data_IF_475424677477
#
_entry.id   IF_475424677477
#
_cell.length_a   1.000
_cell.length_b   1.000
_cell.length_c   1.000
_cell.angle_alpha   90.00
_cell.angle_beta   90.00
_cell.angle_gamma   90.00
#
_symmetry.space_group_name_H-M   'P 1'
#
loop_
_entity.id
_entity.type
_entity.pdbx_description
1 polymer ?
#
# COMPACT_ATOMS: atom_id res chain seq x y z
N UNK A 1 -2.77 2.10 -5.57
CA UNK A 1 -2.72 2.88 -4.78
C UNK A 1 -1.01 2.44 -4.07
N UNK A 2 -0.56 1.31 -4.82
CA UNK A 2 1.07 1.34 -3.96
C UNK A 2 1.62 1.17 -4.85
N UNK A 3 3.32 1.47 -4.33
CA UNK A 3 4.38 1.44 -5.28
C UNK A 3 5.87 0.37 -4.40
N UNK A 4 6.12 -0.06 -5.45
CA UNK A 4 7.23 -1.23 -4.91
C UNK A 4 8.77 -0.86 -4.86
N UNK A 5 9.36 -0.45 -3.56
CA UNK A 5 10.85 0.33 -3.89
C UNK A 5 11.67 -0.71 -3.73
N UNK A 6 12.51 -0.81 -4.69
CA UNK A 6 13.85 -1.76 -5.18
C UNK A 6 15.29 -0.95 -4.73
N UNK A 7 15.54 -1.90 -4.07
CA UNK A 7 16.98 -1.75 -3.40
C UNK A 7 18.08 -2.08 -4.35
N UNK A 8 18.88 -1.09 -4.64
CA UNK A 8 19.80 -1.65 -5.64
C UNK A 8 21.08 -2.76 -5.80
N UNK A 9 20.73 -3.81 -6.44
CA UNK A 9 21.92 -4.72 -6.16
C UNK A 9 22.68 -4.21 -7.76
N UNK A 10 23.97 -3.88 -7.54
CA UNK A 10 25.07 -3.08 -7.89
C UNK A 10 25.09 -3.14 -9.75
N UNK A 11 24.57 -2.50 -10.80
CA UNK A 11 24.98 -2.94 -11.53
C UNK A 11 26.06 -1.66 -12.32
N UNK A 12 27.05 -1.99 -13.38
CA UNK A 12 28.12 -1.13 -13.72
C UNK A 12 27.61 -0.60 -14.84
N UNK A 13 27.67 0.64 -14.78
CA UNK A 13 27.37 1.79 -15.88
C UNK A 13 28.30 1.53 -17.12
N UNK A 14 27.62 1.14 -18.39
CA UNK A 14 28.83 1.40 -19.42
C UNK A 14 27.36 2.08 -20.52
N UNK A 15 27.66 3.27 -20.61
CA UNK A 15 27.04 4.24 -21.52
C UNK A 15 27.28 3.71 -23.34
N UNK A 16 26.31 3.66 -23.92
CA UNK A 16 26.68 4.60 -25.21
C UNK A 16 25.10 4.98 -26.14
N UNK A 17 24.70 5.96 -25.91
CA UNK A 17 23.72 6.31 -27.15
C UNK A 17 23.47 5.75 -28.09
N UNK A 18 22.38 5.49 -28.86
CA UNK A 18 22.14 5.48 -30.31
C UNK A 18 20.47 4.78 -30.52
N UNK A 19 19.75 5.87 -30.86
CA UNK A 19 19.02 5.49 -32.27
C UNK A 19 17.34 5.12 -31.67
N UNK A 20 16.65 6.05 -32.09
CA UNK A 20 15.19 6.56 -32.53
C UNK A 20 14.55 5.69 -31.89
N UNK A 21 13.06 5.84 -31.29
CA UNK A 21 11.90 5.72 -31.07
C UNK A 21 11.32 6.36 -31.85
N UNK A 22 9.97 6.35 -32.72
CA UNK A 22 9.08 6.38 -33.44
C UNK A 22 7.95 6.97 -32.80
N UNK A 23 7.61 8.26 -32.77
CA UNK A 23 6.65 8.74 -32.49
C UNK A 23 5.54 9.08 -32.97
N UNK A 24 4.40 8.28 -32.62
CA UNK A 24 2.86 8.26 -33.34
C UNK A 24 2.51 9.83 -33.50
N UNK A 25 1.82 10.47 -34.82
CA UNK A 25 1.79 11.98 -35.19
C UNK A 25 0.48 12.37 -34.52
N UNK A 26 0.46 13.09 -34.01
CA UNK A 26 -0.93 13.51 -33.49
C UNK A 26 -1.50 14.25 -34.72
N UNK A 27 -3.11 13.92 -34.91
CA UNK A 27 -4.01 14.97 -35.88
C UNK A 27 -4.35 16.17 -35.19
N UNK A 28 -4.31 17.24 -36.85
CA UNK A 28 -4.20 18.79 -36.37
C UNK A 28 -5.54 18.88 -36.12
N UNK A 29 -5.48 20.13 -35.75
CA UNK A 29 -6.26 21.02 -35.03
C UNK A 29 -7.50 20.87 -36.01
N UNK A 30 -9.13 21.09 -36.28
CA UNK A 30 -10.00 21.82 -36.65
C UNK A 30 -10.71 22.83 -35.98
N UNK A 31 -10.57 24.02 -36.23
CA UNK A 31 -11.89 25.37 -36.20
C UNK A 31 -12.96 25.15 -35.38
N UNK A 32 -12.64 25.69 -33.73
CA UNK A 32 -13.75 26.16 -33.11
C UNK A 32 -14.49 27.54 -33.42
N UNK A 33 -15.33 27.68 -34.03
CA UNK A 33 -16.03 29.08 -33.93
C UNK A 33 -16.75 29.41 -33.63
N UNK A 34 -16.74 29.56 -31.82
CA UNK A 34 -17.36 30.02 -30.64
C UNK A 34 -16.64 30.45 -29.43
N UNK A 35 -16.71 31.86 -29.14
CA UNK A 35 -15.88 32.86 -28.51
C UNK A 35 -16.19 32.48 -27.17
N UNK A 36 -17.47 31.55 -26.83
CA UNK A 36 -17.72 31.16 -25.32
C UNK A 36 -16.70 29.85 -24.82
N UNK A 37 -16.29 29.16 -25.67
CA UNK A 37 -15.33 28.05 -25.51
C UNK A 37 -14.13 28.59 -25.10
N UNK A 38 -13.42 29.41 -25.66
CA UNK A 38 -11.89 29.89 -25.87
C UNK A 38 -11.96 30.33 -24.29
N UNK A 39 -12.74 31.07 -23.44
CA UNK A 39 -12.84 31.46 -22.33
C UNK A 39 -12.62 30.42 -21.13
N UNK A 40 -13.19 29.49 -21.15
CA UNK A 40 -13.33 28.33 -20.22
C UNK A 40 -12.06 27.78 -20.13
N UNK A 41 -11.36 27.67 -21.40
CA UNK A 41 -9.96 26.97 -21.50
C UNK A 41 -8.96 27.66 -20.75
N UNK A 42 -8.62 29.09 -20.88
CA UNK A 42 -7.83 29.87 -20.13
C UNK A 42 -8.10 29.82 -18.36
N UNK A 43 -9.05 29.86 -18.08
CA UNK A 43 -9.47 29.98 -17.03
C UNK A 43 -8.80 28.08 -16.07
N UNK A 44 -8.44 27.39 -16.53
CA UNK A 44 -8.05 26.38 -15.74
C UNK A 44 -6.41 25.95 -15.49
N UNK A 45 -5.98 26.91 -16.00
CA UNK A 45 -4.39 26.93 -15.91
C UNK A 45 -3.67 27.83 -15.50
N UNK A 46 -4.22 28.70 -15.05
CA UNK A 46 -3.71 29.72 -13.55
C UNK A 46 -4.73 29.89 -12.75
N UNK A 47 -3.90 29.57 -11.54
CA UNK A 47 -4.24 29.13 -9.99
C UNK A 47 -4.48 30.48 -9.32
N UNK A 48 -5.27 31.89 -9.66
CA UNK A 48 -5.49 32.84 -9.03
C UNK A 48 -6.46 33.18 -8.04
N UNK A 49 -6.02 33.18 -6.78
CA UNK A 49 -7.65 33.50 -5.91
C UNK A 49 -7.94 34.52 -6.00
N UNK A 50 -9.14 34.95 -6.10
CA UNK A 50 -10.09 36.29 -6.13
C UNK A 50 -10.89 36.33 -5.10
N UNK A 51 -10.68 37.17 -4.13
CA UNK A 51 -10.98 37.67 -2.75
C UNK A 51 -11.56 39.24 -4.15
N UNK A 52 -13.12 39.47 -3.53
CA UNK A 52 -13.69 40.81 -3.88
C UNK A 52 -14.09 41.22 -5.35
N UNK A 53 -15.07 41.00 -5.49
CA UNK A 53 -16.33 42.66 -5.86
C UNK A 53 -17.52 41.93 -6.04
N UNK A 54 -18.18 43.22 -6.01
CA UNK A 54 -20.09 43.37 -5.68
C UNK A 54 -20.67 43.26 -6.77
N UNK A 55 -21.71 42.38 -6.88
CA UNK A 55 -22.81 42.41 -7.05
C UNK A 55 -23.39 43.94 -7.69
N UNK A 56 -24.14 43.91 -8.88
CA UNK A 56 -25.61 44.86 -9.15
C UNK A 56 -26.51 43.58 -9.53
N UNK A 57 -27.89 44.11 -8.91
CA UNK A 57 -29.01 43.60 -9.65
C UNK A 57 -29.63 42.89 -10.31
N UNK A 58 -30.69 42.07 -9.88
CA UNK A 58 -31.77 41.76 -8.85
C UNK A 58 -32.27 40.57 -9.50
N UNK A 59 -33.68 39.96 -8.13
CA UNK A 59 -34.70 40.18 -8.07
C UNK A 59 -35.52 40.27 -6.90
N UNK A 60 -36.15 40.94 -7.20
CA UNK A 60 -37.17 41.67 -5.47
C UNK A 60 -37.45 40.58 -4.94
N UNK A 61 -37.86 40.73 -3.33
CA UNK A 61 -38.52 40.18 -2.47
C UNK A 61 -38.86 41.51 -1.71
N UNK A 62 -40.45 41.67 -1.33
CA UNK A 62 -40.63 42.33 -0.05
C UNK A 62 -40.81 42.27 0.76
N UNK A 63 -40.28 43.31 1.76
CA UNK A 63 -40.76 43.03 3.61
C UNK A 63 -39.78 44.27 3.91
N UNK A 64 -39.72 45.32 4.29
CA UNK A 64 -39.20 45.84 5.98
C UNK A 64 -40.19 46.17 7.03
N UNK A 65 -39.30 45.52 7.95
CA UNK A 65 -39.25 47.22 8.96
C UNK A 65 -38.02 47.16 9.95
N UNK A 66 -37.72 48.14 10.02
CA UNK A 66 -36.92 49.01 10.98
C UNK A 66 -36.42 48.13 12.11
N UNK A 67 -35.27 48.52 12.26
CA UNK A 67 -34.11 48.61 13.50
C UNK A 67 -34.54 50.11 14.21
N UNK A 68 -34.95 50.36 15.39
CA UNK A 68 -34.33 51.37 15.81
C UNK A 68 -35.05 50.86 17.65
N UNK A 69 -33.51 50.40 18.55
CA UNK A 69 -33.16 50.84 20.02
C UNK A 69 -32.06 49.15 19.99
N UNK A 70 -31.14 50.24 20.48
CA UNK A 70 -29.88 49.64 20.86
C UNK A 70 -29.41 50.25 22.01
N UNK A 71 -30.20 49.11 23.28
CA UNK A 71 -29.50 49.28 24.22
C UNK A 71 -27.95 48.84 24.92
N UNK A 72 -27.46 49.74 25.33
CA UNK A 72 -26.26 48.97 25.94
C UNK A 72 -26.30 47.92 26.67
N UNK A 73 -25.93 46.65 26.62
CA UNK A 73 -25.14 45.41 27.80
C UNK A 73 -24.13 45.13 27.71
N UNK A 74 -23.22 45.87 28.01
CA UNK A 74 -22.26 45.34 28.85
C UNK A 74 -21.94 44.43 29.55
N UNK A 75 -21.39 43.08 28.95
CA UNK A 75 -21.00 41.77 29.24
C UNK A 75 -19.50 41.73 28.32
N UNK A 76 -18.78 41.71 29.26
CA UNK A 76 -17.34 41.49 28.80
C UNK A 76 -16.69 40.21 29.14
N UNK A 77 -17.19 39.23 27.87
CA UNK A 77 -16.63 38.01 28.33
C UNK A 77 -15.11 38.02 27.35
N UNK A 78 -14.11 37.93 27.80
CA UNK A 78 -12.73 37.41 27.52
C UNK A 78 -13.22 35.62 27.09
N UNK A 79 -12.49 35.94 25.24
CA UNK A 79 -12.37 34.58 25.13
C UNK A 79 -11.11 34.43 25.79
N UNK A 80 -10.91 33.32 26.89
CA UNK A 80 -9.84 32.43 27.50
C UNK A 80 -9.82 31.81 26.33
N UNK A 81 -8.62 31.98 25.52
CA UNK A 81 -7.62 30.97 25.04
C UNK A 81 -7.16 29.95 25.86
N UNK A 82 -7.42 28.85 25.87
CA UNK A 82 -6.90 27.49 27.00
C UNK A 82 -5.69 27.72 25.97
N UNK A 83 -4.62 28.01 27.63
CA UNK A 83 -2.97 27.31 26.92
C UNK A 83 -2.64 26.35 25.87
N UNK A 84 -2.38 26.69 24.92
CA UNK A 84 -1.44 25.58 24.38
C UNK A 84 -1.53 25.09 25.32
N UNK A 85 -1.82 23.59 25.21
CA UNK A 85 -1.35 22.11 25.97
C UNK A 85 0.32 22.24 25.53
N UNK A 86 1.17 22.32 26.63
CA UNK A 86 2.74 22.48 26.98
C UNK A 86 3.38 21.41 25.87
N UNK A 87 3.94 22.34 25.19
CA UNK A 87 4.67 21.35 24.04
C UNK A 87 5.66 20.37 24.87
N UNK A 88 5.55 18.94 24.27
CA UNK A 88 5.97 17.87 25.24
C UNK A 88 7.84 18.11 25.28
N UNK A 89 8.20 18.33 26.48
CA UNK A 89 9.55 18.86 27.08
C UNK A 89 9.84 16.78 26.50
N UNK A 90 10.83 16.76 25.51
CA UNK A 90 11.24 15.31 24.67
C UNK A 90 12.26 15.01 25.67
N UNK A 91 11.99 14.31 25.97
CA UNK A 91 12.90 13.21 26.47
C UNK A 91 14.84 13.15 25.93
N UNK A 92 15.29 13.38 26.56
CA UNK A 92 16.94 13.85 26.26
C UNK A 92 17.15 12.37 24.97
N UNK A 93 16.73 10.85 25.65
CA UNK A 93 16.95 10.05 24.93
C UNK A 93 16.19 10.21 23.26
N UNK A 94 15.06 10.89 23.35
CA UNK A 94 14.29 11.47 22.21
C UNK A 94 14.60 12.46 21.20
N UNK A 95 15.52 13.39 21.68
CA UNK A 95 16.10 14.16 21.23
C UNK A 95 17.57 13.32 20.63
N UNK A 96 17.92 13.03 21.16
CA UNK A 96 19.48 12.12 20.77
C UNK A 96 18.71 11.69 19.81
N UNK A 97 17.99 10.39 20.30
CA UNK A 97 17.31 9.37 18.29
C UNK A 97 16.54 10.48 17.57
N UNK A 98 16.07 11.24 17.71
CA UNK A 98 15.81 12.20 16.64
C UNK A 98 17.18 12.98 15.79
N UNK A 99 17.66 13.41 16.38
CA UNK A 99 19.40 13.72 16.40
C UNK A 99 20.12 12.61 15.39
N UNK A 100 19.78 11.49 16.04
CA UNK A 100 20.38 10.27 15.46
C UNK A 100 20.17 9.82 13.78
N UNK A 101 18.77 10.09 13.50
CA UNK A 101 18.04 10.26 12.04
C UNK A 101 18.22 11.48 11.43
N UNK A 102 19.60 11.51 11.13
CA UNK A 102 19.59 12.32 9.72
C UNK A 102 19.01 12.80 8.65
N UNK A 103 17.75 13.20 8.26
CA UNK A 103 16.84 13.13 7.70
C UNK A 103 16.94 14.77 6.32
N UNK A 104 17.52 14.00 5.14
CA UNK A 104 17.99 14.96 4.25
C UNK A 104 16.41 15.60 3.19
N UNK A 105 15.16 15.17 4.14
CA UNK A 105 14.00 15.85 3.20
C UNK A 105 14.32 17.26 3.71
N UNK A 106 15.31 18.04 3.94
CA UNK A 106 15.43 19.67 3.58
C UNK A 106 16.70 19.87 2.68
N UNK A 107 17.34 18.96 2.00
CA UNK A 107 18.15 19.12 1.09
C UNK A 107 17.89 19.32 -0.02
N UNK A 108 16.23 19.12 -0.53
CA UNK A 108 16.04 18.90 -2.07
C UNK A 108 14.54 19.15 -1.33
N UNK A 109 13.90 19.71 -2.80
CA UNK A 109 12.63 20.81 -2.67
C UNK A 109 11.51 19.47 -2.98
N UNK A 110 11.05 18.80 -2.12
CA UNK A 110 9.92 17.48 -2.61
C UNK A 110 8.52 17.80 -3.36
N UNK A 111 8.54 19.35 -3.21
CA UNK A 111 7.35 19.31 -3.65
C UNK A 111 7.37 19.71 -5.63
N UNK A 112 8.96 20.06 -5.70
CA UNK A 112 9.45 20.25 -7.09
C UNK A 112 9.46 18.93 -7.88
N UNK A 113 10.20 18.14 -7.00
CA UNK A 113 10.34 16.64 -7.37
C UNK A 113 9.14 15.94 -7.85
N UNK A 114 7.97 16.01 -6.90
CA UNK A 114 6.75 15.61 -7.11
C UNK A 114 6.25 15.75 -8.24
N UNK A 115 6.42 17.48 -8.61
CA UNK A 115 6.28 18.10 -10.01
C UNK A 115 6.67 17.86 -11.05
N UNK A 116 7.93 16.97 -10.83
CA UNK A 116 8.36 16.53 -12.64
C UNK A 116 9.87 17.62 -12.62
N UNK A 117 10.20 18.72 -11.73
CA UNK A 117 11.10 19.10 -11.77
C UNK A 117 12.19 18.68 -12.37
N UNK A 118 12.73 18.32 -13.76
CA UNK A 118 13.91 18.42 -14.13
C UNK A 118 15.19 18.70 -13.67
N UNK A 119 15.69 19.69 -13.31
CA UNK A 119 16.46 20.06 -12.56
C UNK A 119 16.49 19.72 -10.76
N UNK A 120 15.69 19.53 -9.97
CA UNK A 120 15.58 19.41 -9.05
C UNK A 120 15.93 17.98 -8.87
N UNK A 121 15.35 16.85 -9.42
CA UNK A 121 15.41 15.98 -9.56
C UNK A 121 17.13 15.12 -9.99
N UNK A 122 17.47 15.90 -10.33
CA UNK A 122 18.77 15.61 -11.12
C UNK A 122 19.76 16.37 -10.09
N UNK A 123 19.33 17.69 -9.33
CA UNK A 123 20.01 17.59 -7.94
C UNK A 123 19.94 16.63 -6.33
N UNK A 124 18.75 15.99 -7.09
CA UNK A 124 18.47 14.83 -6.16
C UNK A 124 19.48 13.72 -6.24
N UNK A 125 19.58 13.30 -7.50
CA UNK A 125 19.93 11.84 -8.08
C UNK A 125 21.82 12.45 -7.22
N UNK A 126 22.07 13.69 -7.69
CA UNK A 126 23.42 13.99 -7.55
C UNK A 126 23.84 13.91 -5.65
N UNK A 127 22.90 14.20 -5.14
CA UNK A 127 23.14 14.30 -3.72
C UNK A 127 22.68 13.00 -3.18
N UNK A 128 22.10 11.80 -4.23
CA UNK A 128 21.86 10.31 -3.64
C UNK A 128 23.29 9.47 -4.01
N UNK A 129 23.61 10.40 -5.24
CA UNK A 129 25.10 9.23 -5.58
C UNK A 129 26.32 9.99 -4.97
N UNK A 130 26.27 10.90 -4.14
CA UNK A 130 27.47 11.50 -3.11
C UNK A 130 27.87 10.72 -2.37
N UNK A 131 28.86 9.39 -2.80
CA UNK A 131 29.58 8.92 -1.82
C UNK A 131 30.13 9.54 -0.53
N UNK A 132 30.50 10.93 -0.43
CA UNK A 132 31.10 11.11 0.80
C UNK A 132 29.79 11.18 1.95
N UNK A 133 28.56 11.02 1.50
CA UNK A 133 27.80 10.99 2.84
C UNK A 133 27.11 9.79 2.53
N UNK A 134 27.27 9.27 4.42
CA UNK A 134 26.91 7.85 4.84
C UNK A 134 25.84 8.02 5.40
N UNK A 135 24.29 7.40 5.18
CA UNK A 135 23.14 7.51 5.85
C UNK A 135 23.56 6.44 6.80
N UNK A 136 22.80 7.20 8.48
CA UNK A 136 23.37 5.87 9.04
C UNK A 136 22.05 5.75 9.51
N UNK A 137 21.27 4.24 8.50
CA UNK A 137 19.86 3.64 9.37
C UNK A 137 19.81 3.64 11.18
N UNK A 138 18.60 3.58 11.13
CA UNK A 138 18.24 2.94 12.52
C UNK A 138 18.62 1.42 11.80
N UNK A 139 19.01 1.17 13.61
CA UNK A 139 19.65 -0.43 13.71
C UNK A 139 18.67 -1.39 14.25
N UNK A 140 18.35 -2.64 14.12
CA UNK A 140 17.53 -3.26 14.98
C UNK A 140 17.64 -2.92 16.51
N UNK A 141 18.86 -3.16 16.37
CA UNK A 141 19.18 -2.76 18.21
C UNK A 141 18.56 -1.62 18.65
N UNK A 142 18.42 -0.29 17.76
CA UNK A 142 18.30 1.17 18.23
C UNK A 142 16.57 0.45 18.61
N UNK A 143 15.77 -0.13 16.92
CA UNK A 143 14.37 -0.13 17.91
C UNK A 143 14.06 -1.15 19.10
N UNK A 144 15.02 -2.23 19.19
CA UNK A 144 14.20 -2.78 20.16
C UNK A 144 14.72 -1.96 21.70
N UNK A 145 15.93 -1.13 21.36
CA UNK A 145 15.68 -0.53 22.47
C UNK A 145 14.84 1.18 23.09
N UNK A 146 14.64 1.61 21.92
CA UNK A 146 13.63 2.71 21.84
C UNK A 146 12.46 2.25 22.02
N UNK A 147 12.00 0.98 21.91
CA UNK A 147 10.77 0.59 21.97
C UNK A 147 10.23 0.03 23.54
N UNK A 148 11.50 -0.03 24.13
CA UNK A 148 11.55 0.04 25.82
C UNK A 148 10.40 0.64 26.18
N UNK A 149 10.27 1.95 25.99
CA UNK A 149 9.43 3.41 26.39
C UNK A 149 8.71 3.63 25.33
N UNK A 150 7.32 3.08 25.23
CA UNK A 150 6.41 3.33 24.25
C UNK A 150 6.08 4.74 24.21
N UNK A 151 5.84 5.74 24.94
CA UNK A 151 5.36 6.68 24.84
C UNK A 151 6.45 7.42 23.83
N UNK A 152 7.78 7.56 24.69
CA UNK A 152 8.85 7.76 23.49
C UNK A 152 9.17 7.37 22.48
N UNK A 153 9.20 6.05 21.76
CA UNK A 153 8.84 5.82 21.21
C UNK A 153 7.89 5.92 19.63
N UNK A 154 6.99 6.28 20.34
CA UNK A 154 5.72 7.20 19.62
C UNK A 154 5.65 8.61 19.12
N UNK A 155 6.52 9.05 20.01
CA UNK A 155 7.10 10.55 20.03
C UNK A 155 8.10 10.80 18.98
N UNK A 156 8.61 9.92 18.84
CA UNK A 156 10.10 9.78 18.46
C UNK A 156 9.87 9.55 16.88
N UNK A 157 9.33 8.21 16.61
CA UNK A 157 8.68 8.26 15.33
C UNK A 157 7.51 8.49 14.59
N UNK A 158 6.70 9.72 15.52
CA UNK A 158 5.40 10.05 14.73
C UNK A 158 4.00 9.56 14.90
N UNK A 159 3.69 8.90 15.84
CA UNK A 159 2.84 8.51 15.53
C UNK A 159 1.79 9.00 16.89
N UNK A 160 1.83 10.26 17.24
CA UNK A 160 1.32 10.96 17.65
C UNK A 160 0.33 11.76 17.06
N UNK A 161 -1.02 12.83 17.49
CA UNK A 161 -1.58 13.76 16.44
C UNK A 161 -2.39 13.13 15.54
N UNK A 162 -2.92 12.18 15.45
CA UNK A 162 -3.78 11.61 14.21
C UNK A 162 -4.79 12.45 14.71
N UNK A 163 -5.47 13.39 13.43
CA UNK A 163 -6.86 13.69 13.09
C UNK A 163 -7.25 12.84 12.41
N UNK A 164 -8.67 12.37 13.40
CA UNK A 164 -9.44 11.42 12.13
C UNK A 164 -10.51 12.38 11.74
N UNK A 165 -11.08 12.29 10.60
CA UNK A 165 -12.47 12.09 10.50
C UNK A 165 -13.64 11.62 10.56
N UNK A 166 -14.80 11.54 10.43
CA UNK A 166 -15.76 10.76 11.31
C UNK A 166 -15.52 9.86 10.16
N UNK A 167 -15.67 10.33 8.89
CA UNK A 167 -15.83 9.34 7.60
C UNK A 167 -14.23 8.12 8.10
N UNK A 168 -13.42 8.24 8.11
CA UNK A 168 -12.18 7.80 8.46
C UNK A 168 -12.34 6.74 9.70
N UNK A 169 -12.87 7.25 10.79
CA UNK A 169 -13.25 6.73 11.67
C UNK A 169 -14.13 5.42 11.69
N UNK A 170 -15.17 5.84 10.99
CA UNK A 170 -16.12 4.52 10.86
C UNK A 170 -15.80 3.60 9.11
N UNK A 171 -14.96 3.70 9.20
CA UNK A 171 -14.26 2.94 8.08
C UNK A 171 -13.06 2.26 8.43
N UNK A 172 -12.74 1.21 9.02
CA UNK A 172 -11.48 0.79 9.44
C UNK A 172 -11.14 0.00 8.12
N UNK A 173 -9.61 -0.19 7.84
CA UNK A 173 -8.94 -1.01 7.28
C UNK A 173 -8.12 -1.57 7.99
N UNK A 174 -7.84 -3.09 7.60
CA UNK A 174 -7.31 -3.96 7.93
C UNK A 174 -5.75 -4.63 6.72
N UNK A 175 -4.78 -4.34 7.22
CA UNK A 175 -3.60 -4.64 6.55
C UNK A 175 -2.80 -5.85 7.01
N UNK A 176 -2.12 -6.87 6.41
CA UNK A 176 -0.65 -7.11 6.17
C UNK A 176 -0.08 -7.06 6.02
N UNK A 177 1.27 -7.12 6.55
CA UNK A 177 2.74 -6.36 6.08
C UNK A 177 3.45 -7.51 6.57
N UNK A 178 3.98 -8.08 5.23
CA UNK A 178 5.03 -8.94 4.92
C UNK A 178 6.56 -8.38 5.10
N UNK A 179 7.60 -9.38 6.14
CA UNK A 179 8.61 -8.72 6.16
C UNK A 179 9.59 -9.63 6.36
N UNK A 180 10.81 -9.75 5.67
CA UNK A 180 12.13 -10.55 6.33
C UNK A 180 13.65 -10.15 6.81
N UNK A 181 13.22 -8.64 6.69
CA UNK A 181 14.87 -7.63 6.98
C UNK A 181 14.42 -6.34 6.54
N UNK A 182 14.95 -5.74 6.95
CA UNK A 182 14.78 -3.87 7.03
C UNK A 182 14.58 -3.49 7.86
N UNK A 183 13.74 -3.76 9.23
CA UNK A 183 13.12 -3.38 9.96
C UNK A 183 12.98 -1.58 9.71
N UNK A 184 13.52 -1.05 9.61
CA UNK A 184 13.43 0.36 9.27
C UNK A 184 12.46 0.92 8.19
N UNK A 185 12.71 -0.30 7.18
CA UNK A 185 11.81 0.38 5.84
C UNK A 185 10.54 -0.22 5.88
N UNK A 186 10.16 -1.26 6.70
CA UNK A 186 9.06 -1.55 7.64
C UNK A 186 7.91 -0.52 8.34
N UNK A 187 9.05 -0.18 9.28
CA UNK A 187 8.63 1.00 10.43
C UNK A 187 7.48 1.84 9.43
N UNK A 188 8.61 2.23 8.49
CA UNK A 188 8.51 3.61 7.78
C UNK A 188 7.13 3.41 6.71
N UNK A 189 7.06 2.14 6.33
CA UNK A 189 5.71 1.53 5.66
C UNK A 189 4.27 2.03 6.77
N UNK A 190 4.50 0.73 7.68
CA UNK A 190 3.24 1.09 8.97
C UNK A 190 3.37 2.28 8.84
N UNK A 191 4.32 3.47 9.36
CA UNK A 191 3.98 4.33 9.65
C UNK A 191 3.55 5.68 8.76
N UNK A 192 3.25 5.13 7.23
CA UNK A 192 2.85 5.99 6.41
C UNK A 192 1.34 5.42 6.09
N UNK A 193 0.97 4.36 6.59
CA UNK A 193 -0.36 3.79 6.52
C UNK A 193 -1.02 3.72 7.98
N UNK A 194 -0.32 4.17 9.06
CA UNK A 194 -1.06 3.93 10.25
C UNK A 194 -2.07 5.16 10.81
N UNK A 195 -2.91 4.39 11.00
CA UNK A 195 -4.26 4.94 11.58
C UNK A 195 -4.77 4.42 13.14
N UNK A 196 -5.42 4.86 13.95
CA UNK A 196 -5.94 4.19 15.50
C UNK A 196 -6.55 3.22 15.22
N UNK A 197 -7.57 3.52 14.38
CA UNK A 197 -9.07 2.74 13.80
C UNK A 197 -8.50 1.72 13.18
N UNK A 198 -7.68 1.56 12.20
CA UNK A 198 -7.08 0.55 11.22
C UNK A 198 -6.54 -0.67 12.00
N UNK A 199 -6.23 -1.40 11.21
CA UNK A 199 -5.25 -2.90 12.07
C UNK A 199 -4.41 -3.42 11.18
N UNK A 200 -3.54 -4.12 12.06
CA UNK A 200 -2.03 -4.10 11.04
C UNK A 200 -1.81 -5.25 11.43
N UNK A 201 -1.44 -6.60 10.71
CA UNK A 201 -1.05 -8.10 10.73
C UNK A 201 0.19 -7.73 10.40
N UNK A 202 1.57 -7.76 11.07
CA UNK A 202 2.28 -8.41 10.87
C UNK A 202 3.33 -9.37 10.57
N UNK A 203 3.53 -10.22 9.67
CA UNK A 203 4.21 -11.47 9.44
C UNK A 203 6.01 -11.38 8.94
N UNK A 204 6.49 -11.55 10.29
CA UNK A 204 7.73 -11.54 10.06
C UNK A 204 8.04 -13.15 9.26
N UNK A 205 9.30 -13.23 8.61
CA UNK A 205 9.10 -14.72 7.99
C UNK A 205 10.18 -15.56 8.76
N UNK A 206 10.26 -16.62 9.27
CA UNK A 206 10.36 -17.23 10.40
C UNK A 206 12.06 -17.30 10.32
N UNK A 207 12.39 -17.60 9.21
CA UNK A 207 14.07 -17.54 8.53
C UNK A 207 14.81 -16.12 8.74
N UNK A 208 14.34 -15.53 9.14
CA UNK A 208 14.29 -13.75 9.56
C UNK A 208 15.43 -13.88 10.87
N UNK A 209 16.29 -13.33 11.19
CA UNK A 209 17.63 -12.89 12.02
C UNK A 209 16.72 -12.39 13.60
N UNK A 210 16.89 -13.34 14.64
CA UNK A 210 16.67 -13.06 15.78
C UNK A 210 16.11 -11.69 16.19
N UNK A 211 17.34 -10.40 16.19
CA UNK A 211 16.66 -9.58 16.06
C UNK A 211 15.87 -8.35 15.33
N UNK A 212 15.70 -8.89 13.95
CA UNK A 212 14.16 -8.78 13.56
C UNK A 212 12.98 -8.55 14.26
N UNK A 213 13.21 -9.99 13.87
CA UNK A 213 11.79 -10.53 15.28
C UNK A 213 12.01 -9.83 16.65
N UNK A 214 12.80 -9.79 17.11
CA UNK A 214 12.43 -8.80 18.42
C UNK A 214 12.34 -7.23 18.08
N UNK A 215 13.14 -6.73 17.50
CA UNK A 215 12.42 -5.44 16.61
C UNK A 215 10.79 -5.10 16.33
N UNK A 216 10.57 -5.97 15.82
CA UNK A 216 9.26 -5.85 15.27
C UNK A 216 8.04 -6.33 16.01
N UNK A 217 8.70 -6.98 17.61
CA UNK A 217 7.55 -7.42 17.85
C UNK A 217 7.47 -6.32 19.35
N UNK A 218 8.86 -5.19 19.00
CA UNK A 218 9.03 -4.14 20.16
C UNK A 218 8.00 -3.14 19.60
N UNK A 219 8.30 -3.19 18.05
CA UNK A 219 7.27 -2.08 17.45
C UNK A 219 5.78 -2.34 17.73
N UNK A 220 5.37 -3.41 17.43
CA UNK A 220 4.25 -4.28 17.27
C UNK A 220 3.49 -4.11 19.20
N UNK A 221 4.03 -4.48 20.19
CA UNK A 221 3.41 -4.17 20.95
C UNK A 221 3.35 -2.42 21.60
N UNK A 222 4.21 -1.78 21.42
CA UNK A 222 3.36 -0.24 21.23
C UNK A 222 2.63 0.41 21.25
N UNK A 223 2.46 -0.13 19.43
CA UNK A 223 0.83 0.10 19.04
C UNK A 223 -0.41 -0.52 19.44
N UNK A 224 -1.28 -0.43 19.65
CA UNK A 224 -2.67 -1.44 20.48
C UNK A 224 -3.13 -2.16 19.56
N UNK A 225 -2.98 -1.26 18.31
CA UNK A 225 -3.76 -2.21 16.68
C UNK A 225 -2.93 -2.73 16.01
N UNK A 226 -1.92 -3.18 16.18
CA UNK A 226 -0.76 -3.26 15.74
C UNK A 226 -0.11 -4.95 15.90
N UNK A 227 -0.05 -6.13 15.49
CA UNK A 227 0.47 -7.35 16.36
C UNK A 227 1.31 -8.26 15.55
N UNK A 228 2.01 -8.98 15.48
CA UNK A 228 2.61 -9.85 15.07
C UNK A 228 1.58 -11.44 14.71
N UNK A 229 2.26 -11.73 13.68
CA UNK A 229 0.84 -13.10 13.31
C UNK A 229 0.99 -14.26 14.61
N UNK A 230 -0.07 -14.95 14.83
CA UNK A 230 0.68 -15.79 15.85
C UNK A 230 0.70 -16.68 15.50
N UNK A 231 0.58 -17.75 14.32
CA UNK A 231 1.21 -18.73 13.21
C UNK A 231 2.34 -18.18 12.11
N UNK A 232 3.49 -18.57 12.35
CA UNK A 232 4.83 -17.54 11.47
C UNK A 232 4.95 -18.96 10.32
N UNK A 233 5.17 -18.30 9.09
CA UNK A 233 5.70 -19.28 7.77
C UNK A 233 7.21 -18.89 7.86
N UNK A 234 7.73 -19.99 7.21
CA UNK A 234 9.04 -20.17 6.69
C UNK A 234 9.03 -19.91 5.65
N UNK A 235 9.27 -18.69 4.89
CA UNK A 235 8.65 -18.33 3.67
C UNK A 235 9.94 -18.72 2.41
N UNK A 236 9.40 -19.24 1.73
CA UNK A 236 10.72 -19.92 0.73
C UNK A 236 9.99 -19.63 -0.63
N UNK A 237 10.76 -19.10 -1.86
CA UNK A 237 10.34 -18.28 -3.16
C UNK A 237 10.02 -19.08 -3.90
N UNK A 238 8.76 -18.36 -4.49
CA UNK A 238 7.78 -19.16 -5.51
C UNK A 238 6.63 -20.46 -4.57
N UNK A 239 7.19 -20.59 -3.17
CA UNK A 239 6.22 -21.49 -2.53
C UNK A 239 5.24 -20.93 -1.51
N UNK A 240 4.48 -22.49 -1.79
CA UNK A 240 3.02 -21.94 -0.84
C UNK A 240 3.27 -21.33 0.49
N UNK A 241 4.42 -21.20 1.16
CA UNK A 241 4.48 -20.33 2.45
C UNK A 241 4.11 -18.98 2.10
N UNK A 242 4.36 -18.53 0.93
CA UNK A 242 4.51 -16.94 0.76
C UNK A 242 2.90 -16.71 1.05
N UNK A 243 1.70 -17.44 0.44
CA UNK A 243 0.48 -17.60 0.37
C UNK A 243 -0.36 -17.80 1.36
N UNK A 244 0.40 -18.62 2.35
CA UNK A 244 0.04 -19.16 3.80
C UNK A 244 0.43 -17.72 4.64
N UNK A 245 1.10 -17.20 4.98
CA UNK A 245 1.68 -15.95 5.21
C UNK A 245 0.35 -15.06 5.50
N UNK A 246 -0.05 -14.65 4.14
CA UNK A 246 -1.24 -14.06 4.37
C UNK A 246 -2.22 -14.16 4.94
N UNK A 247 -2.52 -15.98 4.35
CA UNK A 247 -3.69 -16.48 5.48
C UNK A 247 -3.76 -16.83 6.67
N UNK A 248 -2.70 -16.85 6.97
CA UNK A 248 -2.87 -16.74 8.55
C UNK A 248 -2.83 -14.97 9.33
N UNK A 249 -2.18 -14.07 8.90
CA UNK A 249 -3.15 -12.97 9.14
C UNK A 249 -4.33 -12.68 8.85
N UNK A 250 -4.81 -13.03 7.81
CA UNK A 250 -6.03 -13.13 7.40
C UNK A 250 -6.83 -13.85 8.44
N UNK A 251 -6.86 -14.90 9.14
CA UNK A 251 -7.25 -15.54 10.53
C UNK A 251 -7.13 -14.78 11.37
N UNK A 252 -6.18 -14.28 11.86
CA UNK A 252 -5.77 -13.22 13.01
C UNK A 252 -6.55 -12.25 13.13
N UNK A 253 -6.94 -12.01 12.16
CA UNK A 253 -7.66 -10.23 11.84
C UNK A 253 -9.38 -10.50 12.07
N UNK A 254 -9.73 -11.72 11.53
CA UNK A 254 -11.64 -12.30 11.53
C UNK A 254 -11.38 -12.36 12.28
N UNK A 255 -10.50 -13.17 13.74
CA UNK A 255 -10.73 -13.04 14.94
C UNK A 255 -10.78 -11.77 15.78
N UNK A 256 -9.35 -10.94 15.66
CA UNK A 256 -9.48 -9.80 16.30
C UNK A 256 -10.44 -8.81 16.14
N UNK A 257 -11.13 -8.27 15.16
CA UNK A 257 -12.32 -7.14 15.19
C UNK A 257 -12.84 -7.23 14.32
N UNK A 258 -14.57 -6.78 14.08
CA UNK A 258 -15.57 -7.27 13.32
C UNK A 258 -16.08 -6.13 12.60
N UNK A 259 -15.51 -4.56 12.58
CA UNK A 259 -16.01 -3.40 11.97
C UNK A 259 -14.88 -3.17 10.47
N UNK A 260 -13.81 -4.04 10.72
CA UNK A 260 -12.95 -3.43 9.26
C UNK A 260 -13.57 -3.97 7.94
N UNK A 261 -13.48 -2.67 7.12
CA UNK A 261 -14.01 -3.18 5.88
C UNK A 261 -13.44 -4.47 4.42
N UNK A 262 -12.06 -3.61 4.37
CA UNK A 262 -11.43 -4.45 3.76
C UNK A 262 -9.76 -4.53 4.09
N UNK A 263 -9.28 -5.90 3.58
CA UNK A 263 -8.05 -6.15 3.48
C UNK A 263 -6.79 -5.65 3.03
N UNK A 264 -6.05 -5.56 2.78
CA UNK A 264 -4.82 -5.11 1.77
C UNK A 264 -3.91 -5.61 2.16
N UNK A 265 -3.12 -6.81 1.66
CA UNK A 265 -1.64 -7.42 1.88
C UNK A 265 -0.59 -6.43 0.54
N UNK A 266 0.84 -6.81 1.74
CA UNK A 266 1.72 -5.84 1.18
C UNK A 266 3.08 -6.46 1.53
N UNK A 267 4.36 -6.48 0.63
CA UNK A 267 5.34 -6.74 1.45
C UNK A 267 5.89 -5.61 1.60
N UNK A 268 6.72 -5.49 3.15
CA UNK A 268 7.19 -4.29 3.49
C UNK A 268 8.36 -3.03 2.39
N UNK A 269 8.72 -3.83 1.32
CA UNK A 269 8.70 -2.80 0.07
C UNK A 269 7.71 -2.08 -0.66
N UNK A 270 6.55 -2.71 -0.36
CA UNK A 270 5.64 -1.15 -1.10
C UNK A 270 5.31 0.12 -0.14
N UNK A 271 5.19 1.02 -0.76
CA UNK A 271 4.47 2.16 -0.46
C UNK A 271 3.37 2.85 -0.84
N UNK A 272 2.73 3.32 0.34
CA UNK A 272 1.23 4.08 -0.43
C UNK A 272 1.91 5.70 -1.16
N UNK A 273 0.64 5.79 -2.35
CA UNK A 273 0.61 6.45 -3.47
C UNK A 273 -0.68 7.58 -2.90
N UNK A 274 -1.66 7.01 -1.58
CA UNK A 274 -2.92 7.40 -1.36
C UNK A 274 -2.58 7.94 -0.30
N UNK A 275 -3.43 8.87 0.27
CA UNK A 275 -3.83 8.79 2.07
C UNK A 275 -4.99 8.22 2.52
N UNK A 276 -4.52 7.88 3.67
CA UNK A 276 -5.99 7.06 4.17
C UNK A 276 -7.12 7.68 3.73
N UNK A 277 -7.47 8.81 3.69
CA UNK A 277 -9.43 9.41 3.33
C UNK A 277 -9.07 9.15 1.87
N UNK A 278 -8.96 9.49 0.69
CA UNK A 278 -8.75 8.94 -0.56
C UNK A 278 -8.63 7.35 -0.69
N UNK A 279 -8.40 6.62 0.18
CA UNK A 279 -8.17 4.93 0.19
C UNK A 279 -9.52 4.50 0.80
N UNK A 280 -9.97 5.39 2.09
CA UNK A 280 -11.25 5.06 2.43
C UNK A 280 -12.25 5.81 1.12
N UNK A 281 -12.37 6.44 0.54
CA UNK A 281 -13.23 6.74 -0.60
C UNK A 281 -13.08 6.28 -2.01
N UNK A 282 -12.06 5.49 -2.19
CA UNK A 282 -11.64 4.48 -3.10
C UNK A 282 -12.31 3.29 -2.75
N UNK A 283 -12.74 2.53 -1.97
CA UNK A 283 -12.92 1.71 -1.09
C UNK A 283 -14.29 1.17 -1.06
N UNK A 284 -15.08 2.76 -0.91
CA UNK A 284 -16.43 2.95 -0.62
C UNK A 284 -17.06 2.45 -1.76
N UNK A 285 -16.41 3.00 -3.14
CA UNK A 285 -16.60 2.96 -4.41
C UNK A 285 -17.14 1.64 -4.96
N UNK A 286 -16.14 1.12 -3.97
CA UNK A 286 -15.63 -0.62 -4.68
C UNK A 286 -17.24 -1.44 -3.53
N UNK A 287 -17.55 -0.61 -2.78
CA UNK A 287 -19.30 -1.44 -2.44
C UNK A 287 -19.13 -2.72 -2.03
N UNK A 288 -18.14 -3.59 -1.35
CA UNK A 288 -18.31 -4.74 -0.86
C UNK A 288 -17.58 -5.57 -2.42
N UNK A 289 -16.80 -4.56 -3.55
CA UNK A 289 -16.43 -5.81 -4.36
C UNK A 289 -15.00 -5.88 -4.47
N UNK A 290 -14.32 -6.89 -4.59
CA UNK A 290 -12.97 -7.13 -4.15
C UNK A 290 -12.09 -6.31 -5.48
N UNK A 291 -10.60 -5.92 -5.45
CA UNK A 291 -9.65 -5.32 -6.57
C UNK A 291 -8.53 -6.63 -6.34
N UNK A 292 -8.74 -7.62 -7.69
CA UNK A 292 -7.59 -8.59 -7.92
C UNK A 292 -7.55 -9.07 -9.08
N UNK A 293 -6.69 -8.67 -9.28
CA UNK A 293 -6.13 -9.28 -11.26
C UNK A 293 -6.56 -10.33 -11.41
N UNK A 294 -6.65 -10.54 -12.56
CA UNK A 294 -7.29 -11.75 -13.67
C UNK A 294 -6.70 -11.41 -15.04
N UNK A 295 -6.16 -12.86 -15.37
CA UNK A 295 -5.39 -12.87 -16.39
C UNK A 295 -5.94 -14.15 -16.77
N UNK A 296 -6.94 -13.93 -17.76
CA UNK A 296 -7.95 -15.24 -18.78
C UNK A 296 -6.88 -15.89 -19.63
N UNK A 297 -7.44 -17.31 -20.50
CA UNK A 297 -6.94 -17.38 -21.87
C UNK A 297 -5.35 -17.83 -21.69
N UNK A 298 -4.81 -18.01 -23.04
CA UNK A 298 -3.16 -18.28 -22.99
C UNK A 298 -2.16 -17.71 -22.33
N UNK A 299 -2.40 -16.52 -21.60
CA UNK A 299 -1.51 -15.73 -20.63
C UNK A 299 -1.11 -16.36 -19.08
N UNK A 300 -2.35 -17.84 -19.20
CA UNK A 300 -1.84 -18.79 -18.23
C UNK A 300 -0.41 -19.13 -18.61
N UNK A 301 0.53 -19.66 -17.31
CA UNK A 301 1.38 -20.32 -17.32
C UNK A 301 1.14 -21.44 -16.76
N UNK A 302 0.59 -22.54 -17.56
CA UNK A 302 -0.02 -24.14 -17.67
C UNK A 302 1.17 -25.11 -16.91
N UNK A 303 1.94 -24.71 -17.10
CA UNK A 303 3.43 -25.83 -16.51
C UNK A 303 3.53 -25.56 -15.08
N UNK A 304 2.95 -24.21 -14.67
CA UNK A 304 3.14 -23.53 -13.08
C UNK A 304 2.23 -24.70 -12.51
N UNK A 305 0.89 -25.20 -12.90
CA UNK A 305 0.08 -26.05 -12.24
C UNK A 305 -0.36 -27.00 -12.30
N UNK A 306 0.23 -27.55 -13.89
CA UNK A 306 0.02 -29.02 -14.52
C UNK A 306 0.58 -30.24 -13.63
N UNK A 307 1.69 -29.56 -13.46
CA UNK A 307 2.88 -30.79 -12.55
C UNK A 307 2.88 -29.96 -11.04
N UNK A 308 3.44 -31.41 -10.13
CA UNK A 308 3.57 -31.51 -9.02
C UNK A 308 5.05 -30.48 -8.89
N UNK A 309 4.99 -29.75 -7.70
CA UNK A 309 5.85 -29.15 -7.22
C UNK A 309 6.65 -29.41 -5.67
N UNK A 310 7.58 -29.60 -5.72
CA UNK A 310 8.09 -29.95 -4.38
C UNK A 310 9.53 -29.23 -3.93
N UNK A 311 9.54 -29.40 -2.45
CA UNK A 311 10.56 -28.18 -1.45
C UNK A 311 11.83 -29.38 -1.49
N UNK A 312 13.16 -28.76 -2.20
CA UNK A 312 14.63 -29.45 -2.91
C UNK A 312 15.05 -29.15 -1.45
N UNK A 313 15.48 -29.68 -0.43
CA UNK A 313 15.22 -29.72 0.57
C UNK A 313 17.42 -30.60 0.83
N UNK A 314 17.70 -30.72 -0.21
CA UNK A 314 19.06 -31.55 -0.26
C UNK A 314 20.43 -30.51 -0.16
N UNK A 315 20.20 -29.23 -0.20
CA UNK A 315 21.23 -28.32 0.71
C UNK A 315 21.39 -28.49 1.74
N UNK A 316 22.09 -28.11 2.47
CA UNK A 316 22.90 -27.41 3.69
C UNK A 316 21.59 -27.18 4.36
N UNK A 317 21.04 -27.20 5.90
CA UNK A 317 20.05 -26.74 6.53
C UNK A 317 19.88 -25.08 6.73
N UNK A 318 20.90 -24.50 6.14
CA UNK A 318 21.30 -23.10 5.91
C UNK A 318 20.86 -22.72 4.61
N UNK A 319 20.06 -23.30 3.74
CA UNK A 319 20.27 -22.70 2.63
C UNK A 319 18.49 -22.88 2.58
N UNK A 320 17.77 -21.69 2.42
CA UNK A 320 16.48 -22.00 1.89
C UNK A 320 16.42 -22.88 0.95
N UNK A 321 15.12 -23.92 1.19
CA UNK A 321 14.61 -24.39 0.00
C UNK A 321 14.77 -24.02 -1.28
N UNK A 322 14.76 -24.97 -2.54
CA UNK A 322 14.29 -24.33 -3.88
C UNK A 322 13.05 -25.25 -4.20
N UNK A 323 12.26 -24.48 -5.03
CA UNK A 323 10.95 -25.08 -5.52
C UNK A 323 11.30 -25.94 -6.91
N UNK A 324 11.02 -27.32 -7.04
CA UNK A 324 11.40 -27.66 -8.11
C UNK A 324 10.28 -28.47 -8.87
N UNK A 325 10.03 -28.59 -9.64
CA UNK A 325 8.96 -29.00 -10.94
C UNK A 325 9.69 -30.36 -11.06
N UNK A 326 8.44 -31.65 -10.64
CA UNK A 326 8.51 -32.73 -11.13
C UNK A 326 8.02 -33.19 -12.12
N UNK A 327 8.17 -34.79 -12.89
CA UNK A 327 7.54 -35.48 -13.59
C UNK A 327 5.94 -36.15 -13.36
N UNK A 328 5.44 -35.33 -11.99
CA UNK A 328 4.00 -36.05 -11.61
C UNK A 328 3.20 -35.13 -12.39
N UNK A 329 2.08 -34.92 -13.04
CA UNK A 329 0.90 -34.33 -13.41
C UNK A 329 -0.53 -34.35 -12.08
N UNK A 330 -0.36 -33.26 -11.88
CA UNK A 330 -1.88 -32.89 -10.70
C UNK A 330 -2.91 -33.72 -11.29
N UNK A 331 -3.89 -33.88 -10.17
CA UNK A 331 -5.51 -34.15 -10.70
C UNK A 331 -6.02 -32.88 -10.72
N UNK A 332 -6.78 -33.27 -12.42
CA UNK A 332 -8.25 -31.69 -11.93
C UNK A 332 -8.40 -30.89 -10.56
N UNK A 333 -8.39 -29.42 -10.45
CA UNK A 333 -8.54 -28.52 -9.77
C UNK A 333 -10.22 -29.15 -8.88
N UNK A 334 -10.60 -29.55 -7.50
CA UNK A 334 -11.77 -29.27 -7.37
C UNK A 334 -12.78 -28.73 -7.65
N UNK A 335 -14.06 -28.51 -7.76
CA UNK A 335 -15.63 -27.97 -7.95
C UNK A 335 -15.44 -27.16 -9.46
N UNK A 336 -14.90 -27.93 -10.88
CA UNK A 336 -14.21 -27.38 -12.45
C UNK A 336 -14.31 -26.19 -12.22
N UNK A 337 -13.25 -25.76 -11.50
CA UNK A 337 -12.63 -24.43 -11.68
C UNK A 337 -11.74 -24.26 -12.50
N UNK A 338 -11.82 -23.07 -12.97
CA UNK A 338 -10.57 -23.06 -14.01
C UNK A 338 -9.54 -22.23 -13.31
N UNK A 339 -8.22 -22.14 -13.26
CA UNK A 339 -7.26 -21.51 -12.98
C UNK A 339 -6.71 -20.39 -13.45
N UNK A 340 -6.76 -19.47 -12.86
CA UNK A 340 -6.69 -17.89 -13.09
C UNK A 340 -5.57 -17.44 -13.04
N UNK A 341 -4.43 -16.79 -14.08
CA UNK A 341 -3.67 -15.99 -13.66
C UNK A 341 -3.56 -14.78 -12.34
N UNK A 342 -3.01 -14.08 -11.65
CA UNK A 342 -3.32 -12.98 -11.05
C UNK A 342 -1.55 -12.37 -10.64
N UNK A 343 -2.16 -11.59 -9.35
CA UNK A 343 -0.60 -11.26 -8.77
C UNK A 343 -1.13 -11.54 -7.21
N UNK A 344 0.17 -11.56 -6.38
CA UNK A 344 -0.10 -12.19 -5.05
C UNK A 344 -0.82 -10.96 -4.05
N UNK A 345 -0.90 -9.71 -4.42
CA UNK A 345 -1.37 -8.41 -4.13
C UNK A 345 -2.98 -8.19 -4.71
N UNK A 346 -3.85 -8.18 -3.38
CA UNK A 346 -4.99 -7.96 -3.86
C UNK A 346 -5.92 -6.89 -2.68
N UNK A 347 -6.78 -6.44 -3.07
CA UNK A 347 -7.66 -5.22 -2.14
C UNK A 347 -8.81 -6.70 -1.73
N UNK A 348 -9.33 -6.84 -0.82
CA UNK A 348 -10.35 -8.01 -0.70
C UNK A 348 -11.02 -7.60 0.19
N UNK A 349 -12.67 -7.76 0.24
CA UNK A 349 -13.23 -7.47 1.31
C UNK A 349 -13.33 -8.15 2.14
N UNK A 350 -14.01 -7.75 3.58
CA UNK A 350 -14.47 -8.57 4.47
C UNK A 350 -14.89 -9.51 4.33
N UNK A 351 -15.98 -9.75 3.84
CA UNK A 351 -16.77 -10.90 3.29
C UNK A 351 -15.96 -11.66 2.30
N UNK A 352 -14.93 -11.61 1.51
CA UNK A 352 -13.78 -12.50 0.81
C UNK A 352 -13.14 -13.01 1.63
N UNK A 353 -12.46 -12.13 2.77
CA UNK A 353 -11.60 -12.90 3.65
C UNK A 353 -12.51 -14.23 4.60
N UNK A 354 -13.31 -13.52 4.92
CA UNK A 354 -14.15 -14.44 6.18
C UNK A 354 -14.76 -15.80 4.95
N UNK A 355 -14.99 -15.88 4.15
CA UNK A 355 -15.17 -16.73 2.46
C UNK A 355 -13.69 -17.57 2.37
N UNK A 356 -12.88 -17.18 2.49
CA UNK A 356 -11.14 -17.50 2.44
C UNK A 356 -10.72 -18.74 4.26
N UNK A 357 -11.00 -18.02 5.13
CA UNK A 357 -10.83 -18.60 6.29
C UNK A 357 -11.78 -19.62 6.56
N UNK A 358 -13.38 -19.75 5.93
CA UNK A 358 -14.16 -20.42 6.64
C UNK A 358 -14.38 -21.53 5.75
N UNK A 359 -14.85 -21.15 4.45
CA UNK A 359 -15.31 -21.73 3.84
C UNK A 359 -14.59 -23.26 3.08
N UNK A 360 -15.50 -23.92 3.10
CA UNK A 360 -14.63 -25.45 3.04
C UNK A 360 -14.31 -25.28 1.42
N UNK A 361 -15.32 -24.60 0.73
CA UNK A 361 -14.76 -24.90 -0.67
C UNK A 361 -13.27 -24.04 -1.14
N UNK A 362 -13.34 -22.78 -0.67
CA UNK A 362 -11.70 -22.15 -0.56
C UNK A 362 -10.98 -23.20 -0.03
N UNK A 363 -11.00 -23.61 1.40
CA UNK A 363 -10.02 -24.57 1.92
C UNK A 363 -10.00 -25.59 0.88
N UNK A 364 -10.30 -26.39 0.60
CA UNK A 364 -10.14 -27.70 -0.65
C UNK A 364 -9.29 -27.32 -2.03
N UNK A 365 -9.78 -25.76 -2.47
CA UNK A 365 -9.40 -24.94 -3.90
C UNK A 365 -7.62 -24.72 -3.08
N UNK A 366 -7.76 -24.20 -1.67
CA UNK A 366 -6.21 -24.09 -1.16
C UNK A 366 -5.57 -25.16 -0.97
N UNK A 367 -6.01 -26.34 -0.57
CA UNK A 367 -5.38 -26.99 -0.36
C UNK A 367 -4.69 -27.95 -1.82
N UNK A 368 -5.38 -27.88 -2.89
CA UNK A 368 -4.99 -27.99 -4.17
C UNK A 368 -3.59 -27.63 -4.54
N UNK A 369 -3.58 -26.23 -4.26
CA UNK A 369 -2.56 -25.02 -4.36
C UNK A 369 -1.52 -25.17 -3.62
N UNK A 370 -1.45 -26.32 -2.71
CA UNK A 370 -0.45 -26.43 -2.34
C UNK A 370 1.21 -26.88 -2.74
N UNK A 371 1.01 -27.24 -3.76
CA UNK A 371 2.14 -28.30 -4.61
C UNK A 371 2.07 -27.29 -6.19
N UNK A 372 1.37 -26.40 -6.24
CA UNK A 372 1.53 -24.93 -7.80
C UNK A 372 2.89 -24.28 -7.19
N UNK A 373 3.54 -24.17 -8.37
CA UNK A 373 4.63 -23.06 -8.70
C UNK A 373 3.98 -21.93 -8.24
N UNK A 374 4.71 -20.87 -7.82
CA UNK A 374 4.01 -19.11 -6.98
C UNK A 374 2.32 -19.10 -6.74
N UNK A 375 1.70 -20.05 -6.14
CA UNK A 375 0.11 -20.58 -5.89
C UNK A 375 -0.06 -18.66 -5.58
N UNK A 376 0.40 -18.17 -5.08
CA UNK A 376 -0.07 -16.72 -4.43
C UNK A 376 -0.18 -15.64 -5.59
N UNK A 377 0.34 -16.34 -7.34
CA UNK A 377 -0.21 -15.57 -8.11
C UNK A 377 -1.51 -16.02 -8.73
N UNK A 378 -2.12 -17.47 -8.44
CA UNK A 378 -3.13 -17.98 -9.35
C UNK A 378 -4.31 -17.87 -8.34
N UNK A 379 -3.77 -18.20 -6.58
CA UNK A 379 -5.30 -18.79 -6.03
C UNK A 379 -6.37 -17.35 -5.45
N UNK A 380 -5.72 -16.14 -5.59
CA UNK A 380 -6.80 -15.23 -5.22
C UNK A 380 -7.29 -14.90 -6.52
N UNK A 381 -7.06 -14.70 -7.55
CA UNK A 381 -7.60 -14.41 -8.99
C UNK A 381 -8.46 -15.54 -9.50
N UNK A 382 -7.97 -17.09 -9.00
CA UNK A 382 -8.94 -18.41 -9.00
C UNK A 382 -10.02 -17.74 -8.71
N UNK A 383 -10.29 -17.77 -6.80
CA UNK A 383 -11.36 -17.24 -6.46
C UNK A 383 -12.12 -16.21 -6.62
N UNK A 384 -11.62 -15.26 -7.25
CA UNK A 384 -12.63 -14.41 -7.46
C UNK A 384 -13.22 -14.27 -8.72
N UNK A 385 -12.57 -15.20 -10.04
CA UNK A 385 -12.55 -15.52 -11.52
C UNK A 385 -13.40 -16.60 -11.86
N UNK A 386 -13.72 -17.44 -10.67
CA UNK A 386 -14.59 -18.43 -10.79
C UNK A 386 -16.25 -18.56 -10.26
N UNK A 387 -17.26 -18.00 -10.87
CA UNK A 387 -18.82 -17.82 -10.59
C UNK A 387 -19.60 -19.17 -9.82
N UNK A 388 -19.10 -20.06 -10.19
CA UNK A 388 -19.68 -21.74 -9.95
C UNK A 388 -18.95 -21.72 -7.40
N UNK A 389 -17.81 -20.85 -7.52
CA UNK A 389 -17.41 -21.19 -6.35
C UNK A 389 -18.84 -19.85 -5.24
N UNK A 390 -19.02 -18.95 -5.72
CA UNK A 390 -20.15 -17.74 -4.71
C UNK A 390 -19.37 -16.86 -4.12
N UNK A 391 -17.87 -16.60 -4.19
CA UNK A 391 -16.96 -15.85 -3.53
C UNK A 391 -17.63 -14.30 -3.41
N UNK A 392 -17.49 -14.25 -2.63
CA UNK A 392 -18.26 -12.45 -1.94
C UNK A 392 -17.43 -11.27 -2.62
N UNK A 393 -18.08 -10.33 -3.16
CA UNK A 393 -17.00 -9.39 -3.91
C UNK A 393 -16.34 -10.07 -5.15
N UNK A 394 -16.96 -10.84 -5.57
CA UNK A 394 -16.45 -11.61 -7.14
C UNK A 394 -17.33 -10.51 -8.04
N UNK A 395 -16.62 -10.39 -9.21
CA UNK A 395 -17.56 -9.88 -10.34
C UNK A 395 -16.93 -10.64 -11.83
N UNK A 396 -17.99 -10.83 -12.62
CA UNK A 396 -17.70 -11.47 -14.03
C UNK A 396 -17.71 -10.69 -15.11
N UNK A 397 -16.86 -10.53 -15.79
CA UNK A 397 -16.64 -9.72 -16.86
C UNK A 397 -16.53 -10.45 -17.98
N UNK A 398 -17.30 -11.87 -18.20
CA UNK A 398 -17.31 -12.64 -19.76
C UNK A 398 -16.12 -13.02 -20.25
N UNK A 399 -16.10 -12.94 -21.15
CA UNK A 399 -15.03 -13.30 -21.86
C UNK A 399 -13.94 -11.69 -21.90
N UNK A 400 -13.68 -11.01 -21.31
CA UNK A 400 -12.94 -10.23 -21.07
C UNK A 400 -11.11 -11.09 -20.32
N UNK A 401 -10.46 -10.45 -21.11
CA UNK A 401 -8.99 -11.62 -21.25
C UNK A 401 -8.26 -10.53 -20.02
N UNK A 402 -8.54 -9.77 -19.28
CA UNK A 402 -7.75 -8.67 -18.51
C UNK A 402 -8.56 -7.82 -17.69
N UNK A 403 -8.63 -8.29 -16.56
CA UNK A 403 -9.23 -7.16 -15.13
C UNK A 403 -7.82 -6.86 -14.78
N UNK A 404 -8.22 -5.11 -15.27
CA UNK A 404 -6.90 -4.12 -14.91
C UNK A 404 -7.82 -3.38 -13.14
N UNK A 405 -7.05 -3.82 -12.56
CA UNK A 405 -6.57 -3.46 -10.97
C UNK A 405 -6.07 -1.93 -10.82
N UNK A 406 -6.69 -1.30 -10.03
CA UNK A 406 -6.40 0.15 -9.16
C UNK A 406 -4.96 -0.10 -8.21
N UNK A 407 -4.89 -1.27 -7.17
CA UNK A 407 -4.57 -1.39 -6.17
C UNK A 407 -2.74 -1.44 -6.38
N UNK A 408 -2.10 -1.99 -7.55
CA UNK A 408 -0.74 -1.74 -7.37
C UNK A 408 0.00 -1.11 -8.50
N UNK A 409 0.70 -0.30 -8.60
CA UNK A 409 1.49 0.36 -10.04
C UNK A 409 3.00 -0.55 -9.50
N UNK A 410 3.14 -1.52 -10.56
CA UNK A 410 4.75 -1.78 -10.77
C UNK A 410 5.07 -1.29 -12.57
N UNK A 411 6.25 -1.21 -12.57
CA UNK A 411 6.88 -0.82 -13.78
C UNK A 411 8.04 -1.90 -13.74
N UNK A 412 7.63 -2.67 -15.22
CA UNK A 412 8.44 -3.83 -15.53
C UNK A 412 9.72 -3.45 -16.55
N UNK A 413 10.74 -3.44 -16.22
CA UNK A 413 11.99 -2.87 -17.02
C UNK A 413 12.12 -4.55 -18.19
N UNK A 414 11.62 -4.42 -19.19
CA UNK A 414 11.36 -5.66 -20.05
C UNK A 414 13.21 -5.65 -21.03
N UNK A 415 13.99 -6.07 -20.65
CA UNK A 415 15.36 -6.43 -21.11
C UNK A 415 14.79 -7.16 -22.33
N UNK A 416 15.02 -6.75 -23.45
CA UNK A 416 15.55 -7.54 -24.95
C UNK A 416 16.52 -9.10 -24.84
N UNK A 417 16.25 -9.39 -23.82
CA UNK A 417 17.31 -10.73 -23.99
C UNK A 417 16.35 -12.16 -22.98
N UNK A 418 16.03 -13.21 -24.13
CA UNK A 418 15.29 -13.76 -23.63
C UNK A 418 15.59 -14.61 -22.53
N UNK A 419 15.65 -14.08 -21.48
CA UNK A 419 15.42 -14.87 -20.31
C UNK A 419 14.49 -13.60 -19.54
N UNK A 420 13.21 -13.82 -19.35
CA UNK A 420 12.28 -13.24 -18.64
C UNK A 420 12.44 -14.28 -17.22
N UNK A 421 13.10 -12.92 -16.55
CA UNK A 421 13.21 -13.67 -14.83
C UNK A 421 12.05 -13.06 -14.26
N UNK A 422 10.98 -14.04 -14.07
CA UNK A 422 9.75 -14.07 -13.58
C UNK A 422 9.95 -13.82 -12.28
#
# INVERSE_FOLDING_TARGET
MLVTCRSKRSYTVWGRAIGKVRAYRYCPMARCTNLMVCILVCMFVMNITLDVFHLTYLPLFQIVPKLRNWRYLKNSSCITFEPFKTIPVFEESVIQHIRKTERRVFDVDCAAIINGNKPEIDRAIAIMNNKTFSRKGISNTDYINLTKNCDTFKLARGYHGFIQSTEEHDFPIAFSILLYKEVEQAERLLRALYTPQNLFCLHVDGDAAPEVHEAVQGIADCLGNVFVVSKKEFIVYAGFSRLQADINCMENLVERGKDWKYFINLPSQQFPIKTNAELIKILKIYNGANDIEGLTGHRRVESRFQFRYFYNRTKPTDVKPQIIRSTYLRNDPPVNITVVKGSAYGVFSRKFVEFVVKSKSAREILDWFRDVYSPDEYYWSTLQHNPQIGTPGSFYYGNVIYATVIMHFCIYHIRSNNNCIS
#
